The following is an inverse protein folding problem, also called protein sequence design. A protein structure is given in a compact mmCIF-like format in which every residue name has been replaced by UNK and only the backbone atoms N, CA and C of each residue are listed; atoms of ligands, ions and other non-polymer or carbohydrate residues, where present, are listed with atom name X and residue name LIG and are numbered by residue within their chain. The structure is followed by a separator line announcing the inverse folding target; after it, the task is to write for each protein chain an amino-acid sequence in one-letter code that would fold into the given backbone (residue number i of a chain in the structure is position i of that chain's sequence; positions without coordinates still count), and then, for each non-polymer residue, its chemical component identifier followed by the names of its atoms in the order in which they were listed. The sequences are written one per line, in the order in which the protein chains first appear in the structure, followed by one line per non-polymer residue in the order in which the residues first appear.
data_IF_512532753542
#
_entry.id   IF_512532753542
#
_cell.length_a   1.000
_cell.length_b   1.000
_cell.length_c   1.000
_cell.angle_alpha   90.00
_cell.angle_beta   90.00
_cell.angle_gamma   90.00
#
_symmetry.space_group_name_H-M   'P 1'
#
loop_
_entity.id
_entity.type
_entity.pdbx_description
1 polymer ?
#
# COMPACT_ATOMS: atom_id res chain seq x y z
N UNK A 1 -6.08 44.64 3.86
CA UNK A 1 -5.70 43.08 4.82
C UNK A 1 -7.10 42.27 4.38
N UNK A 2 -8.26 42.74 5.24
CA UNK A 2 -9.50 41.77 5.11
C UNK A 2 -10.00 41.38 3.40
N UNK A 3 -9.74 41.95 2.11
CA UNK A 3 -9.69 41.54 0.96
C UNK A 3 -8.69 40.83 0.31
N UNK A 4 -7.44 40.62 0.60
CA UNK A 4 -6.45 39.98 0.36
C UNK A 4 -6.88 37.93 1.78
N UNK A 5 -7.60 38.50 2.49
CA UNK A 5 -8.23 37.19 2.99
C UNK A 5 -8.73 36.54 2.94
N UNK A 6 -9.97 37.43 2.25
CA UNK A 6 -11.16 36.74 1.19
C UNK A 6 -10.78 36.23 -0.15
N UNK A 7 -10.08 36.79 -0.56
CA UNK A 7 -9.88 35.80 -2.35
C UNK A 7 -8.87 34.62 -1.78
N UNK A 8 -8.17 34.04 -0.84
CA UNK A 8 -7.65 33.05 -0.22
C UNK A 8 -8.64 32.20 -0.01
N UNK A 9 -9.80 32.75 0.91
CA UNK A 9 -10.90 31.72 1.46
C UNK A 9 -11.64 31.23 0.02
N UNK A 10 -12.20 32.34 -1.09
CA UNK A 10 -12.64 32.14 -1.65
C UNK A 10 -12.28 31.06 -2.67
N UNK A 11 -10.24 31.11 -2.92
CA UNK A 11 -9.77 29.86 -3.14
C UNK A 11 -9.89 28.82 -2.65
N UNK A 12 -9.99 28.46 -1.68
CA UNK A 12 -9.93 27.48 -0.81
C UNK A 12 -10.96 26.61 -0.96
N UNK A 13 -12.08 27.64 -1.05
CA UNK A 13 -13.66 27.37 -1.49
C UNK A 13 -13.44 26.48 -2.77
N UNK A 14 -12.80 26.96 -3.53
CA UNK A 14 -13.00 26.53 -4.98
C UNK A 14 -12.39 25.40 -5.36
N UNK A 15 -11.06 24.56 -4.48
CA UNK A 15 -10.06 24.01 -4.45
C UNK A 15 -10.91 22.97 -4.13
N UNK A 16 -11.52 23.09 -2.72
CA UNK A 16 -12.25 22.03 -2.49
C UNK A 16 -13.29 21.36 -2.81
N UNK A 17 -14.14 21.77 -3.44
CA UNK A 17 -15.39 21.79 -4.45
C UNK A 17 -14.45 21.24 -5.44
N UNK A 18 -13.37 21.26 -6.18
CA UNK A 18 -12.77 20.48 -7.29
C UNK A 18 -12.17 19.08 -6.69
N UNK A 19 -11.32 18.84 -5.17
CA UNK A 19 -11.20 17.72 -4.91
C UNK A 19 -12.36 16.78 -4.67
N UNK A 20 -13.55 17.94 -3.97
CA UNK A 20 -14.54 16.34 -4.23
C UNK A 20 -14.89 15.96 -5.25
N UNK A 21 -15.35 16.92 -6.60
CA UNK A 21 -15.40 16.72 -7.44
C UNK A 21 -14.68 15.15 -8.25
N UNK A 22 -13.36 15.68 -8.03
CA UNK A 22 -12.14 14.26 -8.61
C UNK A 22 -12.25 13.39 -7.67
N UNK A 23 -12.37 13.17 -6.05
CA UNK A 23 -12.53 12.24 -5.39
C UNK A 23 -14.13 11.13 -5.97
N UNK A 24 -15.29 12.03 -6.40
CA UNK A 24 -16.12 10.94 -6.94
C UNK A 24 -15.61 10.13 -7.94
N UNK A 25 -15.34 11.14 -8.77
CA UNK A 25 -14.72 10.38 -10.14
C UNK A 25 -14.02 9.16 -9.41
N UNK A 26 -13.52 9.58 -8.89
CA UNK A 26 -12.22 8.43 -8.54
C UNK A 26 -13.07 6.92 -8.29
N UNK A 27 -13.79 7.26 -7.19
CA UNK A 27 -15.01 6.45 -6.75
C UNK A 27 -15.68 6.12 -7.72
N UNK A 28 -16.27 6.35 -8.61
CA UNK A 28 -16.65 5.96 -9.69
C UNK A 28 -15.87 5.06 -10.70
N UNK A 29 -15.05 5.95 -11.37
CA UNK A 29 -13.43 4.48 -11.98
C UNK A 29 -13.57 3.14 -11.29
N UNK A 30 -12.96 3.54 -9.32
CA UNK A 30 -12.91 2.04 -8.63
C UNK A 30 -14.13 0.88 -8.76
N UNK A 31 -15.42 1.60 -8.69
CA UNK A 31 -16.82 1.21 -8.53
C UNK A 31 -16.68 0.00 -10.09
N UNK A 32 -16.14 0.81 -11.16
CA UNK A 32 -16.32 -0.06 -12.65
C UNK A 32 -15.32 -0.47 -12.62
N UNK A 33 -14.21 -0.57 -12.11
CA UNK A 33 -13.06 -1.47 -12.70
C UNK A 33 -13.42 -2.89 -11.24
N UNK A 34 -13.28 -3.89 -11.59
CA UNK A 34 -13.13 -5.56 -11.06
C UNK A 34 -11.86 -5.61 -10.30
N UNK A 35 -10.90 -5.31 -11.19
CA UNK A 35 -9.73 -5.11 -10.32
C UNK A 35 -9.37 -4.58 -9.30
N UNK A 36 -9.77 -3.16 -9.57
CA UNK A 36 -9.95 -2.27 -8.35
C UNK A 36 -10.48 -2.81 -6.69
N UNK A 37 -11.82 -2.69 -7.16
CA UNK A 37 -12.81 -3.83 -5.85
C UNK A 37 -11.86 -4.92 -5.30
N UNK A 38 -11.31 -5.86 -5.97
CA UNK A 38 -10.59 -7.05 -5.16
C UNK A 38 -9.30 -6.27 -4.80
N UNK A 39 -8.48 -5.55 -5.31
CA UNK A 39 -7.37 -4.86 -4.67
C UNK A 39 -7.53 -3.96 -3.17
N UNK A 40 -9.01 -3.65 -3.35
CA UNK A 40 -9.42 -3.05 -1.91
C UNK A 40 -9.84 -3.78 -0.78
N UNK A 41 -9.36 -4.95 -0.94
CA UNK A 41 -9.99 -5.66 0.14
C UNK A 41 -8.89 -6.33 0.93
N UNK A 42 -7.48 -5.96 0.37
CA UNK A 42 -6.21 -5.94 0.97
C UNK A 42 -6.25 -5.38 2.10
N UNK A 43 -6.20 -5.29 3.06
CA UNK A 43 -6.12 -4.38 4.58
C UNK A 43 -4.65 -3.83 4.34
N UNK A 44 -5.25 -2.59 4.26
CA UNK A 44 -4.26 -1.25 3.92
C UNK A 44 -4.06 -0.96 2.80
N UNK A 45 -4.77 -1.46 2.16
CA UNK A 45 -5.00 -0.83 0.33
C UNK A 45 -6.40 0.00 0.04
N UNK A 46 -6.18 1.18 -0.02
CA UNK A 46 -8.07 2.30 -0.01
C UNK A 46 -8.21 2.04 -1.08
N UNK A 47 -9.07 2.58 -1.08
CA UNK A 47 -9.71 2.77 -3.29
C UNK A 47 -8.14 3.93 -3.86
N UNK A 48 -7.89 4.70 -3.38
CA UNK A 48 -6.86 5.43 -4.37
C UNK A 48 -5.81 4.37 -4.31
N UNK A 49 -5.32 3.50 -3.38
CA UNK A 49 -4.12 2.70 -3.65
C UNK A 49 -4.53 1.56 -4.83
N UNK A 50 -6.32 1.28 -4.83
CA UNK A 50 -6.24 0.12 -5.49
C UNK A 50 -6.58 0.82 -6.66
N UNK A 51 -6.86 1.45 -7.11
CA UNK A 51 -7.26 2.37 -8.29
C UNK A 51 -5.69 2.79 -8.92
N UNK A 52 -4.92 3.25 -8.30
CA UNK A 52 -3.74 3.73 -8.70
C UNK A 52 -2.79 2.53 -9.20
N UNK A 53 -2.75 1.32 -8.76
CA UNK A 53 -2.26 0.00 -8.68
C UNK A 53 -2.76 -1.24 -9.91
N UNK A 54 -4.64 -0.87 -9.91
CA UNK A 54 -4.66 -1.27 -11.24
C UNK A 54 -4.94 -0.67 -12.29
N UNK A 55 -4.65 0.83 -12.34
CA UNK A 55 -4.33 1.59 -13.58
C UNK A 55 -2.44 1.84 -13.93
N UNK A 56 -2.20 1.51 -13.01
CA UNK A 56 -0.68 1.36 -13.29
C UNK A 56 -0.28 -0.04 -13.86
N UNK A 57 -0.60 -0.93 -13.41
CA UNK A 57 -0.08 -2.40 -14.00
C UNK A 57 -0.92 -2.82 -14.87
N UNK A 58 -0.83 -2.88 -16.40
CA UNK A 58 -1.69 -3.08 -17.62
C UNK A 58 -1.47 -4.53 -17.54
N UNK A 59 -0.18 -5.56 -17.29
CA UNK A 59 -0.69 -6.84 -17.00
C UNK A 59 0.24 -7.53 -16.29
N UNK A 60 -0.47 -8.44 -15.20
CA UNK A 60 0.20 -8.40 -14.28
C UNK A 60 1.07 -9.99 -14.26
N UNK A 61 1.08 -10.28 -15.48
CA UNK A 61 2.14 -11.46 -16.21
C UNK A 61 3.62 -11.36 -16.29
N UNK A 62 3.59 -9.29 -16.32
CA UNK A 62 4.85 -9.10 -16.66
C UNK A 62 5.81 -9.70 -15.37
N UNK A 63 5.42 -9.59 -14.20
CA UNK A 63 6.06 -9.90 -13.26
C UNK A 63 5.49 -11.29 -12.98
N UNK A 64 7.02 -12.57 -12.31
CA UNK A 64 6.96 -13.67 -12.74
C UNK A 64 6.62 -13.83 -11.36
N UNK A 65 6.68 -13.40 -10.11
CA UNK A 65 5.98 -13.24 -8.71
C UNK A 65 6.05 -11.51 -8.14
N UNK A 66 5.09 -12.07 -6.76
CA UNK A 66 5.34 -11.10 -6.01
C UNK A 66 6.52 -10.70 -5.19
N UNK A 67 7.49 -11.04 -5.39
CA UNK A 67 8.68 -10.53 -4.71
C UNK A 67 9.19 -9.67 -5.99
N UNK A 68 8.95 -9.79 -7.27
CA UNK A 68 9.10 -8.90 -8.52
C UNK A 68 8.47 -8.19 -8.48
N UNK A 69 6.85 -8.04 -8.41
CA UNK A 69 6.42 -6.96 -8.15
C UNK A 69 6.44 -5.85 -7.17
N UNK A 70 6.79 -6.52 -5.66
CA UNK A 70 7.68 -5.38 -4.90
C UNK A 70 8.88 -4.70 -4.80
N UNK A 71 9.73 -5.69 -5.83
CA UNK A 71 11.07 -4.86 -6.23
C UNK A 71 10.68 -3.70 -7.50
N UNK A 72 9.52 -3.99 -8.31
CA UNK A 72 9.49 -2.78 -8.91
C UNK A 72 8.68 -1.36 -8.45
N UNK A 73 8.08 -2.19 -7.25
CA UNK A 73 7.62 -0.67 -6.37
C UNK A 73 9.14 -0.05 -5.59
N UNK A 74 10.10 -0.30 -5.08
CA UNK A 74 11.29 -0.49 -4.88
C UNK A 74 11.36 -1.03 -3.20
N UNK A 75 10.27 -1.95 -2.31
CA UNK A 75 9.85 -2.45 -1.28
C UNK A 75 11.01 -3.45 -0.89
N UNK A 76 11.76 -3.67 -1.55
CA UNK A 76 12.64 -5.37 -1.50
C UNK A 76 14.23 -4.12 -1.05
N UNK A 77 15.06 -5.21 0.37
CA UNK A 77 16.07 -4.78 0.15
C UNK A 77 17.01 -4.29 -0.57
N UNK A 78 17.66 -3.05 -0.56
CA UNK A 78 19.03 -2.61 -1.39
C UNK A 78 20.24 -3.87 -1.12
N UNK A 79 20.77 -4.62 -2.27
CA UNK A 79 21.65 -5.12 -2.50
C UNK A 79 22.97 -4.75 -2.69
N UNK A 80 23.92 -5.05 -1.30
CA UNK A 80 25.69 -4.57 -1.74
C UNK A 80 26.33 -5.56 -1.46
N UNK A 81 26.42 -6.56 -2.68
CA UNK A 81 26.85 -8.08 -1.98
C UNK A 81 28.77 -7.42 -2.88
N UNK A 82 29.29 -8.02 -2.16
CA UNK A 82 31.07 -8.15 -2.47
C UNK A 82 32.07 -9.38 -1.89
N UNK A 83 32.46 -10.36 -3.19
CA UNK A 83 33.33 -11.26 -3.10
C UNK A 83 32.60 -12.54 -1.75
N UNK A 84 31.72 -12.49 -1.73
CA UNK A 84 30.96 -13.79 -1.77
C UNK A 84 30.38 -13.64 -0.17
N UNK A 85 30.62 -12.15 0.17
CA UNK A 85 29.49 -11.52 1.56
C UNK A 85 28.44 -11.17 1.23
N UNK A 86 27.09 -11.89 1.50
CA UNK A 86 25.84 -11.21 1.18
C UNK A 86 25.60 -9.81 2.48
N UNK A 87 25.24 -8.65 1.52
CA UNK A 87 24.95 -7.66 2.41
C UNK A 87 23.55 -7.09 2.24
N UNK A 88 22.23 -6.76 3.10
CA UNK A 88 20.86 -6.28 3.00
C UNK A 88 21.45 -5.02 3.33
N UNK A 89 20.77 -3.74 2.81
CA UNK A 89 20.70 -2.74 3.34
C UNK A 89 18.95 -2.26 3.60
N UNK A 90 18.61 -1.34 3.80
CA UNK A 90 17.48 -0.59 3.48
C UNK A 90 16.81 -0.64 2.26
N UNK A 91 15.40 -0.46 2.39
CA UNK A 91 14.76 -0.84 1.32
C UNK A 91 15.53 0.52 -0.15
N UNK A 92 15.36 -0.80 -1.41
CA UNK A 92 15.82 0.00 -2.77
C UNK A 92 15.42 1.14 -2.74
N UNK A 93 14.33 1.82 -2.80
CA UNK A 93 13.72 2.83 -3.19
C UNK A 93 13.71 3.08 -4.57
N UNK A 94 14.33 2.50 -5.41
CA UNK A 94 14.36 2.35 -6.88
C UNK A 94 13.01 2.04 -7.05
N UNK A 95 12.60 2.23 -8.23
CA UNK A 95 10.76 1.71 -8.35
C UNK A 95 9.48 3.03 -8.00
N UNK A 96 8.38 2.71 -8.55
CA UNK A 96 7.21 3.71 -8.26
C UNK A 96 7.09 4.31 -6.97
N UNK A 97 7.51 6.29 -6.79
CA UNK A 97 7.28 5.95 -5.51
C UNK A 97 5.99 6.58 -5.35
N UNK A 98 5.34 7.25 -5.93
CA UNK A 98 3.98 6.90 -5.92
C UNK A 98 3.04 5.62 -5.25
N UNK A 99 3.35 4.74 -5.52
CA UNK A 99 2.66 3.20 -5.25
C UNK A 99 3.34 2.86 -4.22
N UNK A 100 4.90 3.00 -3.90
CA UNK A 100 5.45 2.89 -2.73
C UNK A 100 4.64 3.72 -1.45
N UNK A 101 4.36 5.14 -1.50
CA UNK A 101 3.91 5.65 -0.93
C UNK A 101 2.80 5.25 -0.36
N UNK A 102 1.71 5.05 -1.01
CA UNK A 102 0.33 4.52 -0.77
C UNK A 102 0.69 3.13 0.13
N UNK A 103 1.19 2.26 -0.19
CA UNK A 103 1.71 1.40 0.25
C UNK A 103 1.60 1.42 1.52
N UNK A 104 3.01 2.31 1.94
CA UNK A 104 3.62 2.57 3.23
C UNK A 104 2.53 3.21 3.82
N UNK A 105 2.32 4.31 3.45
CA UNK A 105 0.84 5.05 4.21
C UNK A 105 -0.25 4.43 4.57
N UNK A 106 -0.91 3.16 3.95
CA UNK A 106 -1.59 1.70 4.45
C UNK A 106 -1.56 0.68 5.39
N UNK A 107 -0.20 0.53 5.00
CA UNK A 107 0.28 -0.23 5.86
C UNK A 107 0.60 0.02 7.41
N UNK A 108 1.28 1.85 7.56
CA UNK A 108 1.09 2.60 9.11
C UNK A 108 -0.65 2.32 9.56
N UNK A 109 -1.36 2.36 8.58
CA UNK A 109 -2.48 2.58 9.00
C UNK A 109 -2.82 0.97 9.83
N UNK A 110 -2.12 0.29 9.15
CA UNK A 110 -2.53 -1.31 9.28
C UNK A 110 -1.64 -1.82 10.61
N UNK A 111 -0.98 -1.43 11.20
CA UNK A 111 0.27 -1.12 12.07
C UNK A 111 -0.69 -0.63 13.53
N UNK A 112 -1.00 0.91 13.24
CA UNK A 112 -1.93 1.55 14.05
C UNK A 112 -2.97 0.63 14.67
N UNK A 113 -3.65 0.34 13.70
CA UNK A 113 -5.37 -0.87 13.81
C UNK A 113 -4.32 -2.07 14.50
N UNK A 114 -3.52 -2.71 14.45
CA UNK A 114 -2.75 -3.68 14.81
C UNK A 114 -2.67 -3.69 16.74
N UNK A 115 -2.33 -2.51 16.83
CA UNK A 115 -1.94 -1.69 18.04
C UNK A 115 -3.39 -1.96 18.98
N UNK A 116 -4.65 -1.55 18.46
CA UNK A 116 -5.70 -1.20 18.76
C UNK A 116 -6.61 -2.98 18.93
N UNK A 117 -6.03 -3.79 18.10
CA UNK A 117 -6.74 -4.83 17.97
C UNK A 117 -5.37 -6.34 18.02
N UNK A 118 -4.86 -6.52 19.21
CA UNK A 118 -3.38 -7.27 18.97
C UNK A 118 -4.28 -9.05 18.48
N UNK A 119 -4.78 -9.00 19.11
CA UNK A 119 -5.46 -10.37 18.79
C UNK A 119 -5.56 -10.74 16.99
N UNK A 120 -6.04 -9.74 16.22
CA UNK A 120 -6.32 -9.99 14.80
C UNK A 120 -5.46 -9.82 13.93
N UNK A 121 -4.03 -9.25 14.47
CA UNK A 121 -2.76 -9.26 13.79
C UNK A 121 -1.60 -9.65 14.49
N UNK A 122 -1.61 -11.01 14.71
CA UNK A 122 -0.15 -11.91 15.66
C UNK A 122 0.85 -11.40 15.15
N UNK A 123 0.75 -11.60 13.59
CA UNK A 123 1.92 -10.99 13.07
C UNK A 123 2.72 -10.02 13.09
N UNK A 124 1.85 -8.99 12.61
CA UNK A 124 2.18 -7.27 13.11
C UNK A 124 2.82 -7.02 14.36
N UNK A 125 2.26 -7.68 15.34
CA UNK A 125 2.65 -8.12 16.65
C UNK A 125 3.60 -8.52 16.67
N UNK A 126 3.77 -9.78 16.51
CA UNK A 126 5.53 -9.99 16.91
C UNK A 126 6.18 -9.29 16.10
N UNK A 127 6.00 -8.64 15.08
CA UNK A 127 7.20 -7.74 14.24
C UNK A 127 7.64 -6.68 14.97
N UNK A 128 6.17 -5.94 15.96
CA UNK A 128 6.64 -4.76 16.87
C UNK A 128 7.26 -5.08 17.86
N UNK A 129 7.01 -6.37 18.37
CA UNK A 129 8.08 -6.41 19.74
C UNK A 129 9.60 -6.81 19.99
N UNK A 130 9.87 -6.77 18.19
CA UNK A 130 10.97 -6.88 18.01
C UNK A 130 11.81 -5.84 17.05
N UNK A 131 11.05 -5.07 16.32
CA UNK A 131 11.34 -3.50 15.37
C UNK A 131 10.36 -2.71 16.09
N UNK A 132 11.31 -1.42 15.26
CA UNK A 132 10.13 -0.31 15.43
C UNK A 132 9.50 -0.07 14.13
N UNK A 133 8.00 0.84 14.73
CA UNK A 133 6.92 0.56 14.13
C UNK A 133 6.96 1.00 12.74
N UNK A 134 7.55 1.89 12.45
CA UNK A 134 8.49 2.76 10.44
C UNK A 134 8.72 1.27 10.20
N UNK A 135 9.67 -0.26 10.48
CA UNK A 135 10.31 -0.69 10.09
C UNK A 135 9.43 -1.81 9.72
N UNK A 136 8.45 -2.06 10.83
CA UNK A 136 7.38 -3.15 10.82
C UNK A 136 5.93 -2.30 9.91
N UNK A 137 5.59 -1.25 9.50
CA UNK A 137 5.06 -0.45 8.76
C UNK A 137 5.51 -1.09 6.86
N UNK A 138 7.10 -0.74 6.54
CA UNK A 138 7.66 -1.25 5.70
C UNK A 138 7.19 -2.71 5.18
N UNK A 139 7.62 -3.57 6.05
CA UNK A 139 7.97 -4.89 6.19
C UNK A 139 5.69 -5.47 5.39
N UNK A 140 4.99 -4.68 6.44
CA UNK A 140 3.66 -4.91 5.96
C UNK A 140 3.29 -4.38 4.59
N UNK A 141 3.82 -3.01 4.39
CA UNK A 141 3.72 -2.60 2.78
C UNK A 141 4.35 -3.77 1.93
N UNK A 142 5.69 -4.65 2.36
CA UNK A 142 5.77 -5.60 1.45
C UNK A 142 5.42 -6.66 0.89
N UNK A 143 4.37 -7.79 2.22
CA UNK A 143 3.53 -7.96 2.38
C UNK A 143 2.19 -7.74 1.89
N UNK A 144 1.32 -6.33 1.58
CA UNK A 144 0.49 -6.07 0.83
C UNK A 144 0.78 -6.15 -0.62
N UNK A 145 2.10 -6.07 -1.47
CA UNK A 145 2.48 -6.01 -2.72
C UNK A 145 2.12 -7.46 -2.85
N UNK A 146 2.49 -8.31 -2.16
CA UNK A 146 3.10 -9.88 -2.82
C UNK A 146 1.80 -9.86 -2.75
N UNK A 147 0.26 -9.66 -2.12
CA UNK A 147 -1.01 -9.95 -2.10
C UNK A 147 -1.61 -9.45 -3.13
N UNK A 148 -1.29 -8.33 -3.42
CA UNK A 148 -1.76 -7.42 -4.15
C UNK A 148 -1.24 -7.98 -5.75
N UNK A 149 0.03 -8.57 -5.79
CA UNK A 149 0.40 -9.26 -7.31
C UNK A 149 -0.13 -10.51 -7.26
N UNK A 150 -1.11 -11.31 -6.21
CA UNK A 150 -1.54 -12.58 -6.20
C UNK A 150 -2.74 -12.48 -7.08
N UNK A 151 -3.60 -11.50 -6.16
CA UNK A 151 -5.06 -10.97 -6.73
C UNK A 151 -5.23 -10.50 -8.05
N UNK A 152 -3.65 -10.01 -8.65
CA UNK A 152 -3.85 -9.18 -9.98
C UNK A 152 -3.68 -10.61 -10.97
N UNK A 153 -2.84 -11.56 -10.76
CA UNK A 153 -2.05 -12.72 -11.48
C UNK A 153 -2.81 -14.11 -11.49
N UNK A 154 -4.05 -14.01 -10.15
CA UNK A 154 -4.95 -15.55 -9.88
C UNK A 154 -6.16 -14.95 -9.93
N UNK A 155 -6.39 -14.03 -9.95
CA UNK A 155 -7.78 -12.97 -9.85
C UNK A 155 -8.06 -13.37 -7.89
N UNK A 156 -9.41 -13.30 -8.04
CA UNK A 156 -10.62 -13.34 -6.60
C UNK A 156 -9.93 -12.67 -5.45
N UNK A 157 -10.57 -12.63 -3.99
CA UNK A 157 -10.24 -11.70 -3.19
C UNK A 157 -8.88 -11.83 -2.18
N UNK A 158 -9.01 -11.11 -1.04
CA UNK A 158 -8.40 -11.19 -0.13
C UNK A 158 -9.24 -12.08 0.97
N UNK A 159 -8.05 -12.90 1.56
CA UNK A 159 -9.08 -13.93 2.71
C UNK A 159 -7.85 -13.84 3.60
N UNK A 160 -8.73 -13.54 4.38
CA UNK A 160 -7.82 -13.15 5.91
C UNK A 160 -6.94 -14.50 6.01
N UNK A 161 -5.92 -15.08 6.32
CA UNK A 161 -5.40 -16.08 7.10
C UNK A 161 -5.70 -16.59 8.06
N UNK A 162 -6.31 -17.93 8.46
CA UNK A 162 -7.53 -18.57 9.53
C UNK A 162 -6.21 -18.58 10.32
N UNK A 163 -6.07 -17.91 11.21
CA UNK A 163 -5.55 -17.66 12.57
C UNK A 163 -5.84 -19.60 12.71
N UNK A 164 -4.35 -20.35 12.36
CA UNK A 164 -3.70 -21.77 13.27
C UNK A 164 -4.29 -21.19 14.86
N UNK A 165 -4.97 -22.38 15.31
CA UNK A 165 -5.23 -22.62 16.50
C UNK A 165 -4.25 -22.57 16.82
N UNK A 166 -3.53 -21.94 18.19
CA UNK A 166 -2.06 -22.85 18.42
C UNK A 166 -2.21 -23.77 18.91
N UNK A 167 -1.11 -24.42 18.36
CA UNK A 167 -0.50 -25.98 18.92
C UNK A 167 1.10 -25.21 19.50
#
# INVERSE_FOLDING_TARGET
MKQALQAIVDQLAALELQIGTLDRAIHAHHRANDMSCRLETVPGIAVIGATAIASTVTDPSDFKSGRDFAAWIGLVPRQHSTGGKERLGGISKQGDRYLRRLLVIGATAVVRHARQQPQKHPWVMRLLAKKPAKLVAVAVANKMAHIAWAIMAKGGYYRAPELAAAA
#
